data_IF_061780191119
#
_entry.id   IF_061780191119
#
_cell.length_a   1.000
_cell.length_b   1.000
_cell.length_c   1.000
_cell.angle_alpha   90.00
_cell.angle_beta   90.00
_cell.angle_gamma   90.00
#
_symmetry.space_group_name_H-M   'P 1'
#
loop_
_entity.id
_entity.type
_entity.pdbx_description
1 polymer ?
#
# COMPACT_ATOMS: atom_id res chain seq x y z
N UNK A 1 24.27 7.65 -8.12
CA UNK A 1 24.30 8.57 -9.31
C UNK A 1 22.86 9.48 -9.17
N UNK A 2 22.04 9.26 -7.94
CA UNK A 2 20.95 10.23 -7.62
C UNK A 2 21.11 11.74 -7.10
N UNK A 3 22.42 12.09 -7.12
CA UNK A 3 22.51 13.49 -5.97
C UNK A 3 22.76 14.54 -6.93
N UNK A 4 22.70 14.61 -8.18
CA UNK A 4 22.95 15.89 -9.08
C UNK A 4 21.75 16.07 -9.78
N UNK A 5 20.58 15.53 -9.67
CA UNK A 5 18.86 16.35 -10.35
C UNK A 5 18.44 16.76 -9.30
N UNK A 6 17.60 18.14 -9.64
CA UNK A 6 16.97 18.45 -8.66
C UNK A 6 15.70 17.74 -8.61
N UNK A 7 15.30 17.20 -7.50
CA UNK A 7 14.00 16.82 -6.87
C UNK A 7 12.67 16.67 -7.81
N UNK A 8 12.86 18.37 -8.20
CA UNK A 8 11.47 18.37 -9.50
C UNK A 8 11.60 17.62 -10.56
N UNK A 9 12.82 17.97 -11.09
CA UNK A 9 13.13 17.42 -12.20
C UNK A 9 12.99 15.69 -11.96
N UNK A 10 13.76 15.45 -11.17
CA UNK A 10 13.69 13.58 -10.63
C UNK A 10 11.92 12.97 -10.62
N UNK A 11 10.89 14.01 -10.23
CA UNK A 11 9.77 13.41 -9.74
C UNK A 11 9.15 13.93 -11.32
N UNK A 12 9.50 14.89 -12.17
CA UNK A 12 8.46 15.61 -13.44
C UNK A 12 9.19 14.04 -14.44
N UNK A 13 10.52 13.76 -14.17
CA UNK A 13 10.72 12.69 -15.10
C UNK A 13 10.23 10.72 -14.55
N UNK A 14 10.36 10.78 -13.89
CA UNK A 14 9.24 9.48 -13.47
C UNK A 14 8.13 9.55 -14.01
N UNK A 15 7.08 10.88 -13.57
CA UNK A 15 5.67 10.98 -14.39
C UNK A 15 6.14 10.76 -15.44
N UNK A 16 6.78 10.71 -16.09
CA UNK A 16 6.65 11.12 -17.98
C UNK A 16 7.04 9.74 -18.11
N UNK A 17 7.88 9.27 -17.52
CA UNK A 17 8.80 7.80 -17.78
C UNK A 17 7.50 6.63 -17.60
N UNK A 18 6.44 6.89 -16.90
CA UNK A 18 5.37 5.86 -16.44
C UNK A 18 4.40 6.11 -17.81
N UNK A 19 3.90 7.07 -18.07
CA UNK A 19 3.36 7.22 -19.15
C UNK A 19 3.36 6.05 -20.55
N UNK A 20 4.77 5.86 -21.08
CA UNK A 20 4.98 4.43 -22.35
C UNK A 20 4.34 3.53 -21.56
N UNK A 21 5.13 3.65 -20.61
CA UNK A 21 4.55 1.52 -19.80
C UNK A 21 3.62 1.46 -19.90
N UNK A 22 2.42 2.60 -19.03
CA UNK A 22 1.25 2.14 -18.86
C UNK A 22 0.16 2.35 -20.45
N UNK A 23 0.95 3.24 -21.57
CA UNK A 23 0.24 2.58 -22.47
C UNK A 23 1.06 1.46 -23.19
N UNK A 24 2.11 0.93 -22.73
CA UNK A 24 2.07 -0.86 -22.93
C UNK A 24 1.31 -1.46 -21.84
N UNK A 25 0.87 -1.37 -21.21
CA UNK A 25 -0.10 -2.13 -21.12
C UNK A 25 -1.30 -2.33 -21.82
N UNK A 26 -1.98 -1.39 -22.19
CA UNK A 26 -2.89 -1.50 -23.27
C UNK A 26 -2.61 -2.29 -24.73
N UNK A 27 -1.59 -2.32 -25.13
CA UNK A 27 -1.13 -2.77 -26.45
C UNK A 27 -0.44 -4.41 -25.88
N UNK A 28 -0.19 -4.77 -24.47
CA UNK A 28 0.50 -5.88 -24.26
C UNK A 28 -0.35 -7.20 -24.86
N UNK A 29 0.45 -8.15 -25.87
CA UNK A 29 -0.05 -8.75 -26.26
C UNK A 29 -0.40 -10.04 -25.56
N UNK A 30 0.61 -10.10 -24.36
CA UNK A 30 0.51 -11.65 -23.06
C UNK A 30 1.14 -11.01 -21.77
N UNK A 31 0.99 -11.12 -21.15
CA UNK A 31 1.54 -11.44 -19.33
C UNK A 31 3.23 -11.47 -19.54
N UNK A 32 3.90 -12.37 -20.36
CA UNK A 32 5.22 -12.05 -20.43
C UNK A 32 5.69 -10.44 -20.93
N UNK A 33 4.66 -9.87 -21.82
CA UNK A 33 5.32 -8.55 -22.17
C UNK A 33 4.67 -7.42 -21.39
N UNK A 34 3.77 -7.91 -20.41
CA UNK A 34 3.06 -6.89 -19.19
C UNK A 34 3.97 -7.03 -18.15
N UNK A 35 4.58 -8.01 -17.55
CA UNK A 35 4.87 -8.12 -16.37
C UNK A 35 6.30 -7.17 -16.34
N UNK A 36 7.69 -7.27 -17.53
CA UNK A 36 8.32 -6.19 -17.30
C UNK A 36 8.15 -4.44 -17.09
N UNK A 37 6.57 -4.28 -18.37
CA UNK A 37 6.48 -3.00 -17.87
C UNK A 37 6.12 -2.61 -16.62
N UNK A 38 5.18 -3.60 -16.07
CA UNK A 38 4.98 -3.41 -14.83
C UNK A 38 6.07 -3.19 -13.47
N UNK A 39 7.07 -3.85 -13.90
CA UNK A 39 8.49 -3.56 -13.01
C UNK A 39 9.69 -2.18 -13.19
N UNK A 40 8.86 -1.81 -14.42
CA UNK A 40 10.02 -0.69 -14.83
C UNK A 40 9.02 0.35 -14.67
N UNK A 41 7.49 0.84 -14.11
CA UNK A 41 6.68 1.39 -14.11
C UNK A 41 6.73 1.75 -12.26
N UNK A 42 7.06 0.47 -11.38
CA UNK A 42 7.24 0.52 -10.03
C UNK A 42 8.20 0.58 -9.85
N UNK A 43 9.27 0.61 -10.22
CA UNK A 43 11.25 0.75 -10.00
C UNK A 43 11.04 2.52 -9.98
N UNK A 44 10.14 3.08 -11.07
CA UNK A 44 9.97 4.30 -10.64
C UNK A 44 8.67 4.90 -9.78
N UNK A 45 8.13 4.28 -9.36
CA UNK A 45 7.67 4.64 -8.27
C UNK A 45 8.34 4.96 -6.86
N UNK A 46 8.91 3.83 -6.52
CA UNK A 46 10.37 3.76 -4.97
C UNK A 46 10.95 4.92 -5.59
N UNK A 47 11.59 5.37 -6.60
CA UNK A 47 12.25 6.58 -7.08
C UNK A 47 11.62 7.80 -6.56
N UNK A 48 10.10 7.90 -6.98
CA UNK A 48 9.59 9.25 -6.76
C UNK A 48 9.34 9.92 -5.40
N UNK A 49 9.02 8.12 -4.65
CA UNK A 49 8.59 8.53 -3.09
C UNK A 49 9.35 9.80 -2.39
N UNK A 50 10.16 8.94 -2.28
CA UNK A 50 11.61 9.49 -1.76
C UNK A 50 11.85 11.71 -2.18
N UNK A 51 12.18 11.62 -3.43
CA UNK A 51 12.16 12.68 -3.88
C UNK A 51 10.79 13.18 -3.58
N UNK A 52 9.78 13.29 -3.49
CA UNK A 52 8.61 13.90 -3.23
C UNK A 52 8.36 14.49 -1.78
N UNK A 53 9.02 13.33 -1.19
CA UNK A 53 9.20 13.67 0.61
C UNK A 53 10.46 14.98 0.87
N UNK A 54 11.32 14.38 0.03
CA UNK A 54 12.67 16.17 0.14
C UNK A 54 12.31 16.74 -0.73
N UNK A 55 11.07 17.09 -1.13
CA UNK A 55 10.35 17.82 -1.73
C UNK A 55 9.79 18.77 -1.48
N UNK A 56 8.64 18.16 -0.40
CA UNK A 56 8.04 18.69 0.43
C UNK A 56 8.45 19.17 1.88
N UNK A 57 9.25 18.98 2.48
CA UNK A 57 10.04 19.57 3.49
C UNK A 57 11.07 20.69 3.10
N UNK A 58 11.37 20.98 1.49
CA UNK A 58 12.08 21.94 0.74
C UNK A 58 10.74 23.34 0.83
N UNK A 59 9.56 22.72 0.31
CA UNK A 59 8.96 23.91 0.09
C UNK A 59 7.74 24.61 1.04
N UNK A 60 7.85 23.36 1.81
CA UNK A 60 7.00 23.58 3.36
C UNK A 60 8.27 24.39 4.22
N UNK A 61 7.46 25.60 5.00
CA UNK A 61 7.96 26.35 6.51
C UNK A 61 8.01 25.03 7.69
N UNK A 62 9.53 24.85 8.24
CA UNK A 62 9.54 24.10 9.26
C UNK A 62 8.21 23.60 10.43
N UNK A 63 7.46 24.80 11.02
CA UNK A 63 6.46 24.90 11.20
C UNK A 63 5.16 24.39 10.97
N UNK A 64 5.00 24.18 8.96
CA UNK A 64 3.83 23.62 8.94
C UNK A 64 4.33 22.67 8.40
N UNK A 65 5.59 21.14 8.96
CA UNK A 65 5.52 20.64 7.98
C UNK A 65 4.54 19.52 8.58
N UNK A 66 4.48 19.12 9.65
CA UNK A 66 3.58 18.78 10.36
C UNK A 66 2.10 18.51 9.62
N UNK A 67 1.48 19.74 9.70
CA UNK A 67 0.44 20.00 8.83
C UNK A 67 0.12 19.54 7.24
N UNK A 68 1.57 19.59 6.44
CA UNK A 68 1.69 19.60 5.18
C UNK A 68 2.31 17.53 4.78
N UNK A 69 2.28 17.34 5.89
CA UNK A 69 2.84 15.87 5.90
C UNK A 69 1.38 15.29 6.98
N UNK A 70 0.80 15.84 7.58
CA UNK A 70 -0.99 15.17 7.89
C UNK A 70 -1.70 15.13 6.45
N UNK A 71 -1.85 16.26 5.58
CA UNK A 71 -2.02 16.55 4.52
C UNK A 71 -1.79 15.65 3.54
N UNK A 72 -0.83 15.32 3.26
CA UNK A 72 0.09 14.16 2.05
C UNK A 72 -0.56 12.80 2.91
N UNK A 73 -0.32 12.78 3.97
CA UNK A 73 -0.93 11.41 4.50
C UNK A 73 -2.62 11.21 4.38
N UNK A 74 -3.30 12.10 4.47
CA UNK A 74 -4.74 12.41 4.43
C UNK A 74 -4.70 11.76 2.75
N UNK A 75 -4.42 12.37 1.77
CA UNK A 75 -4.34 11.96 0.14
C UNK A 75 -3.87 11.16 -0.02
N UNK A 76 -2.68 10.59 0.29
CA UNK A 76 -2.65 8.80 0.13
C UNK A 76 -3.29 7.87 0.83
N UNK A 77 -3.64 8.30 1.60
CA UNK A 77 -4.77 6.85 2.33
C UNK A 77 -6.17 6.95 2.03
N UNK A 78 -6.67 8.18 1.58
CA UNK A 78 -7.86 8.65 0.88
C UNK A 78 -7.49 8.03 -0.40
N UNK A 79 -6.86 8.29 -1.45
CA UNK A 79 -6.04 7.15 -2.87
C UNK A 79 -6.44 5.77 -2.88
N UNK A 80 -5.80 5.51 -1.24
CA UNK A 80 -6.21 4.01 -1.19
C UNK A 80 -7.60 3.43 -1.11
N UNK A 81 -8.13 4.16 -0.30
CA UNK A 81 -9.58 3.84 -0.20
C UNK A 81 -10.67 4.21 -1.32
N UNK A 82 -10.38 5.46 -1.97
CA UNK A 82 -11.25 5.33 -3.22
C UNK A 82 -11.04 4.64 -4.36
N UNK A 83 -9.62 4.61 -4.30
CA UNK A 83 -8.95 4.09 -6.13
C UNK A 83 -9.17 2.58 -6.45
N UNK A 84 -9.31 1.67 -5.24
CA UNK A 84 -9.95 0.35 -5.70
C UNK A 84 -11.52 0.20 -5.74
N UNK A 85 -12.29 1.21 -5.36
CA UNK A 85 -13.89 1.41 -5.67
C UNK A 85 -14.06 2.00 -7.15
N UNK A 86 -13.14 3.25 -7.08
CA UNK A 86 -13.25 3.69 -8.35
C UNK A 86 -12.74 3.02 -9.56
N UNK A 87 -12.20 2.56 -9.23
CA UNK A 87 -10.99 1.41 -10.19
C UNK A 87 -12.08 0.24 -10.43
N UNK A 88 -12.81 -0.72 -9.74
CA UNK A 88 -14.10 -1.50 -9.93
C UNK A 88 -14.99 -0.94 -10.31
N UNK A 89 -15.56 0.22 -10.31
CA UNK A 89 -16.46 0.97 -10.66
C UNK A 89 -16.52 1.17 -12.19
N UNK A 90 -15.22 1.65 -12.38
CA UNK A 90 -14.69 2.15 -13.81
C UNK A 90 -14.59 0.87 -14.94
N UNK A 91 -14.09 -0.02 -14.34
CA UNK A 91 -14.28 -1.76 -14.94
C UNK A 91 -15.31 -2.23 -15.50
N UNK A 92 -16.34 -2.27 -14.27
CA UNK A 92 -17.64 -2.53 -14.60
C UNK A 92 -18.60 -2.11 -15.58
N UNK A 93 -18.24 -0.62 -15.50
CA UNK A 93 -18.75 0.46 -15.82
C UNK A 93 -18.64 0.58 -17.57
N UNK A 94 -17.45 0.12 -18.04
CA UNK A 94 -16.40 0.47 -18.94
C UNK A 94 -15.40 -0.76 -19.27
N UNK A 95 -15.03 -0.51 -20.59
CA UNK A 95 -13.54 -1.33 -21.01
C UNK A 95 -12.32 -1.22 -19.52
N UNK A 96 -12.03 -2.25 -19.42
CA UNK A 96 -10.58 -2.17 -18.77
C UNK A 96 -9.51 -1.41 -19.25
N UNK A 97 -9.05 -1.24 -20.60
CA UNK A 97 -8.71 -0.19 -20.95
C UNK A 97 -8.80 1.00 -20.73
N UNK A 98 -10.02 1.66 -19.85
CA UNK A 98 -10.17 2.97 -19.73
C UNK A 98 -9.41 3.12 -18.40
N UNK A 99 -9.42 2.21 -17.26
CA UNK A 99 -8.51 2.81 -15.83
C UNK A 99 -6.96 2.75 -16.33
N UNK A 100 -6.59 2.61 -17.61
CA UNK A 100 -5.35 2.83 -18.20
C UNK A 100 -4.93 3.87 -18.59
N UNK A 101 -6.29 4.72 -19.37
CA UNK A 101 -6.17 5.56 -20.09
C UNK A 101 -6.28 7.01 -18.91
N UNK A 102 -6.76 6.71 -18.11
CA UNK A 102 -6.94 7.52 -16.80
C UNK A 102 -5.60 7.83 -16.12
N UNK A 103 -4.94 6.49 -15.49
CA UNK A 103 -3.74 6.84 -15.39
C UNK A 103 -2.98 7.74 -16.17
N UNK A 104 -2.75 7.09 -17.51
CA UNK A 104 -1.50 8.20 -18.25
C UNK A 104 -2.23 9.87 -18.37
N UNK A 105 -3.52 10.70 -18.10
CA UNK A 105 -3.83 11.48 -18.01
C UNK A 105 -3.36 12.10 -16.68
N UNK A 106 -3.78 10.66 -15.66
CA UNK A 106 -3.36 11.76 -13.65
C UNK A 106 -1.89 11.67 -14.05
N UNK A 107 -1.08 11.34 -14.80
CA UNK A 107 0.42 11.41 -14.66
C UNK A 107 0.80 12.51 -15.29
N UNK A 108 -0.15 12.71 -16.57
CA UNK A 108 0.65 13.53 -17.80
C UNK A 108 -0.07 15.26 -16.37
N UNK A 109 -0.61 15.55 -15.81
CA UNK A 109 -1.33 16.44 -15.10
C UNK A 109 -1.18 16.42 -14.00
N UNK A 110 -0.08 15.32 -13.21
CA UNK A 110 0.58 15.77 -12.26
C UNK A 110 2.02 16.28 -12.65
N UNK A 111 2.52 15.53 -14.27
CA UNK A 111 3.48 16.49 -14.72
C UNK A 111 3.24 18.11 -14.94
N UNK A 112 2.39 18.66 -14.88
CA UNK A 112 2.03 19.64 -15.42
C UNK A 112 2.30 20.54 -13.91
N UNK A 113 1.67 20.03 -13.32
CA UNK A 113 1.57 20.29 -11.96
C UNK A 113 2.81 20.76 -11.43
N UNK A 114 3.59 19.91 -11.27
CA UNK A 114 4.82 19.59 -10.88
C UNK A 114 5.52 20.95 -11.53
N UNK A 115 5.43 21.05 -12.97
CA UNK A 115 6.02 22.10 -13.60
C UNK A 115 5.76 23.58 -13.12
N UNK A 116 4.72 24.04 -12.40
CA UNK A 116 4.58 25.15 -11.18
C UNK A 116 5.39 25.03 -10.45
N UNK A 117 6.37 24.31 -9.64
CA UNK A 117 6.62 24.42 -8.60
C UNK A 117 7.75 24.95 -8.37
N UNK A 118 8.19 25.44 -7.18
CA UNK A 118 8.91 26.36 -7.67
C UNK A 118 10.73 25.73 -7.74
N UNK A 119 11.91 25.73 -8.47
CA UNK A 119 12.78 25.19 -8.74
C UNK A 119 13.74 25.20 -7.45
N UNK A 120 14.45 24.20 -6.95
CA UNK A 120 15.67 23.88 -6.19
C UNK A 120 16.49 24.14 -6.08
N UNK A 121 17.25 24.96 -5.73
CA UNK A 121 18.26 25.59 -5.80
C UNK A 121 19.55 24.61 -5.16
N UNK A 122 20.51 23.82 -6.35
CA UNK A 122 21.90 23.79 -5.41
C UNK A 122 22.15 23.70 -4.88
N UNK A 123 21.89 23.47 -3.50
CA UNK A 123 22.82 23.71 -2.23
C UNK A 123 23.61 22.07 -2.22
N UNK A 124 24.73 22.95 -2.57
CA UNK A 124 26.22 21.95 -2.52
C UNK A 124 26.15 21.07 -1.11
N UNK A 125 25.84 20.22 -1.03
CA UNK A 125 25.19 19.19 -0.13
C UNK A 125 26.83 18.80 1.05
N UNK A 126 26.59 19.91 2.01
CA UNK A 126 27.74 19.36 2.49
C UNK A 126 27.42 17.91 3.44
N UNK A 127 28.59 17.48 3.31
CA UNK A 127 29.01 15.76 3.60
C UNK A 127 28.24 15.76 4.90
N UNK A 128 27.33 15.28 4.78
CA UNK A 128 27.03 15.01 6.62
C UNK A 128 27.15 13.54 6.61
N UNK A 129 28.71 13.31 7.08
CA UNK A 129 29.54 12.39 7.78
C UNK A 129 27.98 11.37 8.13
N UNK A 130 28.65 10.37 7.48
CA UNK A 130 27.82 8.68 7.30
C UNK A 130 27.74 8.43 8.84
N UNK A 131 27.28 8.38 9.69
CA UNK A 131 27.25 7.61 10.47
C UNK A 131 26.87 6.19 10.27
N UNK A 132 27.59 4.57 10.62
CA UNK A 132 27.47 3.58 9.88
C UNK A 132 26.10 3.42 10.41
N UNK A 133 25.96 3.40 8.54
CA UNK A 133 24.29 2.94 8.18
C UNK A 133 24.11 1.68 8.97
N UNK A 134 25.06 1.02 9.40
CA UNK A 134 24.36 -0.57 9.58
C UNK A 134 24.98 -1.12 11.43
N UNK A 135 25.34 0.75 12.07
CA UNK A 135 25.16 0.46 13.27
C UNK A 135 23.69 1.31 13.74
N UNK A 136 23.11 2.52 12.94
CA UNK A 136 22.21 3.03 13.02
C UNK A 136 20.98 2.24 12.60
N UNK A 137 21.18 0.84 11.61
CA UNK A 137 20.29 -0.11 11.97
C UNK A 137 20.04 -1.12 12.53
N UNK A 138 21.49 -1.77 13.88
CA UNK A 138 21.48 -2.50 13.97
C UNK A 138 20.68 -1.55 15.60
N UNK A 139 20.82 -0.35 15.96
CA UNK A 139 20.22 -0.21 16.80
C UNK A 139 18.89 0.24 16.98
N UNK A 140 17.94 0.11 15.96
CA UNK A 140 16.91 0.16 15.40
C UNK A 140 16.16 -1.05 15.55
N UNK A 141 16.64 -2.16 15.33
CA UNK A 141 16.20 -3.34 15.81
C UNK A 141 16.64 -3.86 17.11
N UNK A 142 17.92 -3.40 17.56
CA UNK A 142 17.67 -3.12 19.33
C UNK A 142 16.63 -3.04 20.06
N UNK A 143 16.23 -1.61 19.62
CA UNK A 143 14.56 -1.29 20.12
C UNK A 143 13.28 -1.94 19.63
N UNK A 144 13.42 -2.07 18.49
CA UNK A 144 12.13 -2.98 18.04
C UNK A 144 12.19 -4.58 19.05
N UNK A 145 13.50 -4.77 18.79
CA UNK A 145 13.54 -6.25 20.07
C UNK A 145 13.61 -6.03 21.55
N UNK A 146 13.38 -4.90 22.07
CA UNK A 146 13.29 -4.21 23.66
C UNK A 146 11.91 -4.02 24.11
N UNK A 147 10.62 -3.19 22.83
CA UNK A 147 9.87 -3.13 23.33
C UNK A 147 8.58 -4.32 22.51
N UNK A 148 8.39 -5.32 23.50
CA UNK A 148 7.45 -6.20 23.08
C UNK A 148 6.63 -6.34 22.61
N UNK A 149 5.75 -4.93 22.79
CA UNK A 149 4.48 -4.78 22.01
C UNK A 149 4.52 -4.41 20.61
N UNK A 150 5.76 -3.65 20.04
CA UNK A 150 6.04 -3.11 19.16
C UNK A 150 6.78 -4.29 17.99
N UNK A 151 7.87 -5.17 18.90
CA UNK A 151 7.95 -6.78 18.27
C UNK A 151 7.19 -7.65 17.27
N UNK A 152 6.17 -7.56 18.73
CA UNK A 152 4.19 -8.47 18.48
C UNK A 152 3.99 -7.66 17.51
N UNK A 153 3.34 -6.40 17.46
CA UNK A 153 2.54 -5.92 16.28
C UNK A 153 3.48 -6.12 14.93
N UNK A 154 4.82 -5.74 14.70
CA UNK A 154 5.46 -5.75 13.68
C UNK A 154 5.37 -7.09 13.35
N UNK A 155 5.68 -8.17 13.86
CA UNK A 155 5.72 -9.46 13.47
C UNK A 155 4.51 -9.65 13.09
N UNK A 156 3.34 -9.93 14.00
CA UNK A 156 2.22 -10.29 13.40
C UNK A 156 1.36 -9.56 11.82
N UNK A 157 1.90 -8.27 11.66
CA UNK A 157 1.41 -7.77 10.34
C UNK A 157 2.36 -7.88 9.76
N UNK A 158 3.40 -8.05 9.76
CA UNK A 158 4.64 -8.87 8.57
C UNK A 158 4.27 -9.60 8.16
N UNK A 159 3.45 -11.00 8.96
CA UNK A 159 2.95 -12.31 8.70
C UNK A 159 1.67 -12.50 8.15
N UNK A 160 0.95 -11.92 8.47
CA UNK A 160 -0.30 -11.14 8.10
C UNK A 160 -0.21 -10.65 6.32
N UNK A 161 0.53 -9.37 6.26
CA UNK A 161 0.51 -9.29 4.52
C UNK A 161 1.64 -10.45 3.84
N UNK A 162 2.65 -11.39 4.41
CA UNK A 162 2.79 -12.76 3.74
C UNK A 162 1.75 -13.27 3.30
N UNK A 163 0.87 -13.86 4.34
CA UNK A 163 -0.36 -14.82 4.12
C UNK A 163 -1.15 -14.12 3.13
N UNK A 164 -1.45 -12.80 3.43
CA UNK A 164 -2.45 -12.07 2.26
C UNK A 164 -1.93 -12.12 1.15
N UNK A 165 -0.38 -11.45 0.98
CA UNK A 165 0.16 -11.64 -0.90
C UNK A 165 0.37 -13.20 -1.69
N UNK A 166 0.70 -14.63 -0.50
CA UNK A 166 0.65 -15.61 -0.55
C UNK A 166 -0.87 -16.06 -1.47
N UNK A 167 -1.78 -15.95 -1.02
CA UNK A 167 -3.42 -15.92 -1.14
C UNK A 167 -3.55 -14.83 -2.47
N UNK A 168 -3.30 -13.82 -2.60
CA UNK A 168 -3.66 -12.28 -3.81
C UNK A 168 -3.86 -13.51 -4.88
N UNK A 169 -3.14 -13.94 -5.27
CA UNK A 169 -2.86 -14.13 -6.67
C UNK A 169 -3.96 -15.82 -6.77
N UNK A 170 -4.60 -16.11 -5.74
CA UNK A 170 -5.08 -17.29 -5.96
C UNK A 170 -6.33 -17.02 -5.60
N UNK A 171 -7.09 -15.83 -5.72
CA UNK A 171 -8.31 -14.88 -5.79
C UNK A 171 -8.78 -15.05 -7.41
N UNK A 172 -7.84 -14.75 -8.31
CA UNK A 172 -8.04 -15.36 -9.70
C UNK A 172 -8.27 -16.50 -10.00
N UNK A 173 -7.55 -17.50 -9.59
CA UNK A 173 -7.78 -18.79 -9.71
C UNK A 173 -9.30 -18.94 -9.25
N UNK A 174 -9.47 -18.77 -8.38
CA UNK A 174 -10.94 -18.93 -7.15
C UNK A 174 -11.87 -18.66 -7.70
N UNK A 175 -12.08 -17.21 -8.33
CA UNK A 175 -13.16 -17.00 -9.28
C UNK A 175 -12.98 -17.72 -10.75
N UNK A 176 -12.05 -17.82 -10.91
CA UNK A 176 -12.10 -18.83 -12.47
C UNK A 176 -12.33 -20.25 -11.83
N UNK A 177 -12.45 -21.03 -10.72
CA UNK A 177 -12.97 -22.04 -10.43
C UNK A 177 -14.38 -22.29 -10.29
N UNK A 178 -14.35 -21.27 -9.69
CA UNK A 178 -15.92 -21.28 -9.39
C UNK A 178 -16.82 -20.90 -10.31
N UNK A 179 -16.66 -20.55 -11.67
CA UNK A 179 -17.26 -20.00 -13.18
C UNK A 179 -17.54 -18.88 -12.82
N UNK A 180 -16.91 -17.65 -12.06
CA UNK A 180 -17.02 -16.70 -11.82
C UNK A 180 -16.50 -15.72 -12.70
N UNK A 181 -17.36 -15.07 -13.68
CA UNK A 181 -16.81 -14.31 -14.77
C UNK A 181 -16.78 -13.07 -14.58
N UNK A 182 -15.78 -11.93 -15.36
CA UNK A 182 -15.32 -10.90 -15.35
C UNK A 182 -15.93 -9.81 -14.26
N UNK A 183 -17.43 -10.26 -14.39
CA UNK A 183 -18.57 -9.29 -13.91
C UNK A 183 -18.34 -9.28 -11.97
N UNK A 184 -18.30 -10.47 -12.00
CA UNK A 184 -18.70 -11.04 -10.62
C UNK A 184 -17.09 -11.04 -9.84
N UNK A 185 -15.97 -11.05 -10.53
CA UNK A 185 -14.56 -10.64 -10.07
C UNK A 185 -14.52 -9.47 -9.92
N UNK A 186 -15.41 -8.32 -10.60
CA UNK A 186 -15.28 -6.87 -10.28
C UNK A 186 -16.10 -6.38 -8.90
N UNK A 187 -17.01 -7.19 -9.45
CA UNK A 187 -18.04 -6.96 -7.98
C UNK A 187 -17.51 -7.44 -7.06
N UNK A 188 -16.60 -8.59 -6.46
CA UNK A 188 -15.89 -8.74 -5.33
C UNK A 188 -15.15 -7.55 -4.79
N UNK A 189 -14.02 -7.16 -6.11
CA UNK A 189 -13.36 -6.16 -5.45
C UNK A 189 -13.96 -4.62 -5.22
N UNK A 190 -15.12 -4.70 -5.88
CA UNK A 190 -15.75 -3.42 -5.35
C UNK A 190 -16.24 -3.66 -3.83
N UNK A 191 -16.41 -4.74 -3.33
CA UNK A 191 -17.22 -5.27 -2.19
C UNK A 191 -15.94 -5.27 -1.63
N UNK A 192 -14.72 -5.27 -1.40
CA UNK A 192 -13.19 -5.03 -0.54
C UNK A 192 -13.35 -3.68 -0.23
N UNK A 193 -13.40 -2.95 -1.40
CA UNK A 193 -12.85 -1.20 -1.74
C UNK A 193 -14.69 -0.57 -0.66
N UNK A 194 -15.81 -0.66 -0.46
CA UNK A 194 -16.46 -0.46 0.17
C UNK A 194 -16.55 -1.10 1.56
N UNK A 195 -16.26 -2.12 1.51
CA UNK A 195 -15.72 -2.60 3.16
C UNK A 195 -14.76 -1.93 4.18
N UNK A 196 -13.76 -1.28 2.86
CA UNK A 196 -12.68 -0.74 3.26
C UNK A 196 -12.92 0.47 3.78
N UNK A 197 -13.90 1.70 3.04
CA UNK A 197 -13.95 2.72 3.36
C UNK A 197 -14.94 2.50 4.91
N UNK A 198 -15.70 1.86 5.22
CA UNK A 198 -16.89 0.96 6.06
C UNK A 198 -15.88 1.20 7.42
N UNK A 199 -14.59 0.01 6.99
CA UNK A 199 -13.74 0.17 8.22
C UNK A 199 -12.82 1.06 8.89
N UNK A 200 -12.80 2.19 7.79
CA UNK A 200 -12.15 3.36 8.50
C UNK A 200 -12.89 4.59 9.54
N UNK A 201 -14.27 4.33 8.99
CA UNK A 201 -15.19 4.80 10.07
C UNK A 201 -15.31 4.07 11.25
N UNK A 202 -15.46 2.66 11.33
CA UNK A 202 -15.07 2.06 12.41
C UNK A 202 -14.26 1.64 13.44
N UNK A 203 -12.71 2.71 13.03
CA UNK A 203 -11.64 2.49 13.65
C UNK A 203 -12.11 3.25 14.73
N UNK A 204 -12.65 4.57 14.43
CA UNK A 204 -13.06 5.72 15.57
C UNK A 204 -13.71 5.38 16.92
N UNK A 205 -14.85 4.41 16.60
CA UNK A 205 -15.87 4.14 17.46
C UNK A 205 -15.44 2.72 18.16
N UNK A 206 -14.70 1.83 17.58
CA UNK A 206 -14.15 0.82 18.14
C UNK A 206 -12.99 0.54 19.09
N UNK A 207 -12.33 1.72 18.61
CA UNK A 207 -11.16 2.26 19.38
C UNK A 207 -11.10 3.05 20.56
N UNK A 208 -12.62 3.09 21.39
CA UNK A 208 -12.83 3.32 22.69
C UNK A 208 -13.50 2.65 23.04
N UNK A 209 -13.69 1.34 22.30
CA UNK A 209 -14.24 -0.08 23.15
C UNK A 209 -12.50 -0.95 23.88
N UNK A 210 -12.07 -0.30 23.22
CA UNK A 210 -10.93 -1.05 23.65
C UNK A 210 -9.89 -0.44 24.81
N UNK A 211 -9.70 -0.30 25.94
CA UNK A 211 -8.46 0.30 26.43
C UNK A 211 -6.71 -0.04 26.36
N UNK A 212 -6.76 -1.12 25.27
CA UNK A 212 -5.80 -1.63 25.20
C UNK A 212 -5.05 -1.83 23.42
N UNK A 213 -4.49 -0.69 23.09
CA UNK A 213 -4.69 -1.29 21.08
C UNK A 213 -3.57 -2.20 21.06
N UNK A 214 -3.16 -3.06 21.73
CA UNK A 214 -2.88 -4.71 21.70
C UNK A 214 -3.70 -5.86 21.44
N UNK A 215 -5.09 -5.57 22.58
CA UNK A 215 -6.26 -6.18 22.07
C UNK A 215 -7.07 -5.83 20.97
N UNK A 216 -6.82 -4.58 20.43
CA UNK A 216 -7.30 -4.03 19.34
C UNK A 216 -6.78 -5.14 18.14
N UNK A 217 -5.65 -4.89 17.80
CA UNK A 217 -4.80 -5.58 16.99
C UNK A 217 -4.82 -7.02 17.03
N UNK A 218 -4.87 -7.48 18.47
CA UNK A 218 -5.44 -9.28 18.54
C UNK A 218 -6.65 -9.30 18.33
N UNK A 219 -7.74 -8.84 18.25
CA UNK A 219 -8.87 -8.76 17.76
C UNK A 219 -9.18 -8.64 15.99
N UNK A 220 -8.50 -7.77 15.42
CA UNK A 220 -8.30 -7.58 14.34
C UNK A 220 -7.33 -8.71 13.50
N UNK A 221 -6.70 -9.09 14.06
CA UNK A 221 -6.07 -10.24 13.51
C UNK A 221 -6.59 -11.60 13.51
N UNK A 222 -7.28 -11.97 14.66
CA UNK A 222 -8.33 -13.58 14.54
C UNK A 222 -9.26 -13.23 13.87
N UNK A 223 -10.27 -11.92 13.69
CA UNK A 223 -11.13 -11.78 12.81
C UNK A 223 -10.54 -11.80 11.89
N UNK A 224 -9.94 -10.74 11.08
CA UNK A 224 -9.14 -11.21 9.76
C UNK A 224 -9.08 -12.57 9.46
N UNK A 225 -8.22 -13.18 10.23
CA UNK A 225 -7.71 -14.74 10.11
C UNK A 225 -8.84 -15.75 9.49
N UNK A 226 -10.07 -15.43 10.79
CA UNK A 226 -10.96 -16.20 10.54
C UNK A 226 -11.46 -16.06 9.13
N UNK A 227 -11.48 -14.89 8.64
CA UNK A 227 -12.49 -14.78 7.31
C UNK A 227 -11.79 -15.15 5.98
N UNK A 228 -10.33 -14.96 6.10
CA UNK A 228 -8.68 -15.79 5.48
C UNK A 228 -9.45 -17.14 4.97
N UNK A 229 -9.22 -17.91 6.33
CA UNK A 229 -9.83 -19.66 6.58
C UNK A 229 -11.11 -19.82 5.90
N UNK A 230 -12.15 -18.91 5.66
CA UNK A 230 -13.42 -18.92 5.14
C UNK A 230 -13.27 -18.84 3.54
N UNK A 231 -12.29 -18.37 3.18
CA UNK A 231 -12.46 -18.08 1.53
C UNK A 231 -11.27 -19.22 0.89
N UNK A 232 -10.03 -19.81 2.24
CA UNK A 232 -9.74 -20.37 1.76
C UNK A 232 -10.32 -22.19 1.37
N UNK A 233 -11.39 -22.68 2.39
CA UNK A 233 -12.43 -23.48 2.43
C UNK A 233 -13.59 -23.32 1.54
N UNK A 234 -13.98 -22.34 0.85
CA UNK A 234 -14.90 -22.35 -0.61
C UNK A 234 -14.01 -22.02 -1.71
N UNK A 235 -12.38 -22.11 -1.41
CA UNK A 235 -11.58 -22.47 -3.08
C UNK A 235 -11.26 -23.88 -3.31
N UNK A 236 -11.51 -24.07 -2.10
CA UNK A 236 -11.53 -26.05 -2.30
C UNK A 236 -12.53 -26.69 -2.72
N UNK A 237 -13.75 -25.82 -2.60
CA UNK A 237 -15.45 -26.25 -3.10
C UNK A 237 -16.04 -27.14 -1.61
N UNK A 238 -15.14 -26.93 -0.82
CA UNK A 238 -15.95 -27.79 0.22
C UNK A 238 -17.25 -27.17 1.09
N UNK A 239 -17.33 -25.66 0.97
CA UNK A 239 -18.42 -25.01 0.91
C UNK A 239 -18.95 -24.44 -0.52
N UNK A 240 -20.10 -25.08 -1.22
CA UNK A 240 -20.50 -24.26 -2.12
C UNK A 240 -22.30 -22.92 -1.64
N UNK A 241 -21.25 -21.90 -1.64
CA UNK A 241 -22.22 -20.86 -1.18
C UNK A 241 -22.91 -20.17 -2.19
N UNK A 242 -23.93 -19.26 -2.03
CA UNK A 242 -24.12 -18.67 -3.37
C UNK A 242 -23.39 -17.47 -3.19
N UNK A 243 -23.42 -16.67 -4.64
CA UNK A 243 -22.47 -15.33 -4.90
C UNK A 243 -22.48 -14.31 -4.30
N UNK A 244 -23.54 -14.22 -3.55
CA UNK A 244 -24.33 -12.94 -2.51
C UNK A 244 -23.09 -12.84 -1.02
N UNK A 245 -22.88 -14.44 -0.90
CA UNK A 245 -22.25 -14.75 0.53
C UNK A 245 -21.16 -14.75 0.21
N UNK A 246 -20.14 -14.46 -1.03
CA UNK A 246 -19.36 -14.53 -0.80
C UNK A 246 -18.58 -13.15 -1.06
N UNK A 247 -19.63 -12.09 -1.51
CA UNK A 247 -19.42 -10.82 -1.99
C UNK A 247 -19.93 -10.35 -0.47
N UNK A 248 -20.51 -10.51 0.32
CA UNK A 248 -20.30 -10.30 1.97
C UNK A 248 -18.92 -10.57 2.43
N UNK A 249 -18.67 -11.76 2.06
CA UNK A 249 -17.12 -12.19 2.74
C UNK A 249 -16.33 -10.97 2.63
N UNK A 250 -16.10 -11.12 1.14
CA UNK A 250 -15.17 -10.39 0.42
C UNK A 250 -14.86 -8.69 1.07
N UNK A 251 -16.66 -8.32 1.15
CA UNK A 251 -16.94 -7.14 2.13
C UNK A 251 -15.92 -6.72 3.91
N UNK A 252 -16.19 -8.08 4.44
CA UNK A 252 -15.29 -8.17 5.51
C UNK A 252 -14.29 -8.32 5.29
N UNK A 253 -13.50 -8.97 4.38
CA UNK A 253 -12.16 -8.56 4.76
C UNK A 253 -11.84 -7.06 4.19
N UNK A 254 -12.26 -6.29 3.12
CA UNK A 254 -12.41 -5.02 3.10
C UNK A 254 -12.27 -4.50 4.63
N UNK A 255 -13.39 -4.21 5.31
CA UNK A 255 -13.52 -3.93 6.41
C UNK A 255 -12.16 -4.60 7.17
N UNK A 256 -11.54 -5.49 7.67
CA UNK A 256 -10.51 -5.93 8.73
C UNK A 256 -9.31 -5.44 8.25
N UNK A 257 -9.16 -5.11 6.71
CA UNK A 257 -7.96 -4.79 6.18
C UNK A 257 -7.74 -3.57 6.61
N UNK A 258 -8.27 -2.75 6.05
CA UNK A 258 -8.27 -1.66 6.87
C UNK A 258 -7.86 -0.95 8.11
N UNK A 259 -9.27 -1.74 9.20
CA UNK A 259 -9.57 -1.67 10.62
C UNK A 259 -8.41 -1.77 10.97
N UNK A 260 -7.06 -3.10 10.39
CA UNK A 260 -6.15 -3.65 10.85
C UNK A 260 -4.83 -2.57 10.36
N UNK A 261 -4.71 -1.88 9.27
CA UNK A 261 -3.83 -1.03 8.93
C UNK A 261 -3.63 -0.17 9.74
N UNK A 262 -5.12 0.89 10.04
CA UNK A 262 -4.77 1.88 10.64
C UNK A 262 -4.15 1.35 12.41
N UNK A 263 -5.18 0.39 12.78
CA UNK A 263 -4.20 -0.13 14.11
C UNK A 263 -3.04 -0.29 14.22
N UNK A 264 -2.31 -0.47 13.28
CA UNK A 264 -0.75 -1.21 13.22
C UNK A 264 0.13 0.02 13.48
N UNK A 265 -0.21 1.14 12.31
CA UNK A 265 0.30 2.48 11.97
C UNK A 265 -0.01 3.29 13.35
N UNK A 266 -1.18 3.20 14.03
CA UNK A 266 -1.61 3.85 15.18
C UNK A 266 -0.80 3.62 16.47
N UNK A 267 -0.19 2.14 16.33
CA UNK A 267 0.11 1.23 17.82
C UNK A 267 1.67 1.30 17.50
N UNK A 268 2.53 1.67 16.21
CA UNK A 268 3.92 2.02 15.82
C UNK A 268 3.84 3.62 16.54
N UNK A 269 2.97 4.61 15.99
CA UNK A 269 3.30 6.06 16.43
C UNK A 269 3.36 6.05 17.97
N UNK A 270 2.15 5.51 18.77
CA UNK A 270 2.01 5.81 20.09
C UNK A 270 3.38 5.20 20.81
N UNK A 271 3.84 3.83 20.39
CA UNK A 271 4.89 2.80 20.71
C UNK A 271 6.08 3.66 20.97
N UNK A 272 6.36 4.37 20.03
CA UNK A 272 7.38 4.91 19.40
C UNK A 272 7.96 6.54 19.51
N UNK A 273 9.30 6.81 19.96
CA UNK A 273 9.42 8.02 20.21
C UNK A 273 9.45 8.86 19.12
N UNK A 274 9.11 10.21 18.83
CA UNK A 274 9.05 11.12 17.69
C UNK A 274 10.15 11.49 17.07
N UNK A 275 11.13 11.53 17.57
CA UNK A 275 12.50 11.29 16.93
C UNK A 275 13.13 10.34 15.99
N UNK A 276 11.93 8.76 16.61
CA UNK A 276 12.44 7.66 15.75
C UNK A 276 11.33 7.16 15.05
N UNK A 277 10.51 7.62 14.96
CA UNK A 277 9.26 7.11 14.12
C UNK A 277 9.53 6.80 12.93
N UNK A 278 10.20 7.82 12.02
CA UNK A 278 10.43 8.12 10.61
C UNK A 278 11.39 6.85 9.97
N UNK A 279 12.56 6.82 11.00
CA UNK A 279 13.63 5.55 11.06
C UNK A 279 12.88 3.67 11.31
N UNK A 280 11.87 3.66 12.74
CA UNK A 280 11.36 2.69 12.80
C UNK A 280 10.20 2.28 11.42
N UNK A 281 9.08 3.12 10.99
CA UNK A 281 8.58 3.00 9.85
C UNK A 281 9.38 2.40 8.89
N UNK A 282 10.57 3.02 8.29
CA UNK A 282 11.23 2.70 7.18
C UNK A 282 12.29 0.56 7.27
N UNK A 283 12.39 0.63 8.54
CA UNK A 283 12.84 -1.00 8.97
C UNK A 283 11.55 -1.58 9.17
N UNK A 284 10.81 -1.31 9.60
CA UNK A 284 8.72 -2.21 9.32
C UNK A 284 8.83 -2.64 8.03
N UNK A 285 8.52 -1.21 7.33
CA UNK A 285 8.21 -1.55 5.68
C UNK A 285 9.54 -2.36 4.59
N UNK A 286 10.31 -2.32 4.93
CA UNK A 286 11.63 -3.24 4.83
C UNK A 286 11.13 -4.44 4.84
N UNK A 287 10.98 -4.87 6.05
CA UNK A 287 10.15 -6.16 6.73
C UNK A 287 9.48 -6.55 5.72
N UNK A 288 8.46 -6.03 5.57
CA UNK A 288 7.18 -6.38 4.82
C UNK A 288 6.95 -6.43 3.53
N UNK A 289 7.58 -5.52 3.07
CA UNK A 289 8.48 -5.89 1.35
C UNK A 289 9.25 -6.82 1.19
N UNK A 290 10.17 -7.25 1.94
CA UNK A 290 11.02 -8.64 1.74
C UNK A 290 9.74 -9.91 1.75
N UNK A 291 8.81 -9.82 2.68
CA UNK A 291 7.81 -10.68 3.09
C UNK A 291 6.62 -10.71 1.91
N UNK A 292 6.72 -9.74 1.05
CA UNK A 292 5.56 -9.69 -0.04
C UNK A 292 6.13 -9.79 -1.23
N UNK A 293 7.91 -10.16 -1.58
CA UNK A 293 8.76 -10.72 -2.61
C UNK A 293 8.82 -11.98 -2.22
N UNK A 294 8.78 -12.33 -1.28
CA UNK A 294 8.73 -13.98 -0.88
C UNK A 294 7.75 -14.73 -1.14
N UNK A 295 6.74 -13.92 -0.38
CA UNK A 295 5.89 -15.10 -0.56
C UNK A 295 5.35 -15.37 -2.01
N UNK A 296 5.27 -14.79 -2.69
CA UNK A 296 4.81 -15.21 -4.46
C UNK A 296 5.60 -16.51 -5.19
N UNK A 297 7.06 -16.26 -4.54
CA UNK A 297 7.80 -17.94 -5.08
C UNK A 297 7.66 -18.53 -3.77
N UNK A 298 7.46 -18.24 -2.53
CA UNK A 298 6.73 -19.69 -2.21
C UNK A 298 5.39 -20.26 -2.28
N UNK A 299 4.10 -19.62 -2.57
CA UNK A 299 3.10 -19.71 -3.14
C UNK A 299 2.79 -20.66 -4.36
N UNK A 300 3.64 -20.74 -5.45
CA UNK A 300 3.68 -20.69 -6.44
C UNK A 300 4.26 -22.27 -6.83
N UNK A 301 4.56 -22.78 -6.01
CA UNK A 301 4.99 -24.49 -5.90
C UNK A 301 3.58 -24.49 -5.49
#
# INVERSE_FOLDING_TARGET
MVDRSSKKQLMIMCCLLRIPFVIGFILAPNLYFLLPLVFFKEVLDVIFDPARQAYIRFVVPRDQLQEANALSQLSMNGAKITAPALGGLIVAAFDPQMVFILEVIGFSLASIALLRLPIEEKEKSKNKEGGLFWSDFADRIRYIRSNRILAFNIGSMTFSMFIISLYDKLIVLWTKNLGIGIDGFGTILSAVAVGSIVGTFLVTPFSRLFENPLMMSAAAGLLGGGIWLLIGIGGWRWVTAPFFVWVVVWFWVGIMSLFSSITYTTLIQSETPPEMIGRIIAVTHGFQNTALLISPLLGAV
#
